data_IF_384784463108
#
_entry.id   IF_384784463108
#
_cell.length_a   1.000
_cell.length_b   1.000
_cell.length_c   1.000
_cell.angle_alpha   90.00
_cell.angle_beta   90.00
_cell.angle_gamma   90.00
#
_symmetry.space_group_name_H-M   'P 1'
#
loop_
_entity.id
_entity.type
_entity.pdbx_description
1 polymer ?
#
# COMPACT_ATOMS: atom_id res chain seq x y z
N UNK A 1 -15.74 -35.47 -16.03
CA UNK A 1 -16.37 -36.68 -16.37
C UNK A 1 -16.99 -36.76 -15.03
N UNK A 2 -18.16 -37.58 -15.19
CA UNK A 2 -18.96 -38.07 -13.99
C UNK A 2 -18.50 -39.41 -13.50
N UNK A 3 -18.37 -39.50 -12.17
CA UNK A 3 -17.40 -40.51 -11.29
C UNK A 3 -18.72 -41.49 -11.84
N UNK A 4 -18.54 -42.66 -11.78
CA UNK A 4 -19.23 -43.60 -11.50
C UNK A 4 -19.38 -44.54 -10.08
N UNK A 5 -20.78 -44.59 -9.27
CA UNK A 5 -20.39 -44.86 -8.10
C UNK A 5 -20.40 -46.23 -7.95
N UNK A 6 -19.89 -47.43 -8.72
CA UNK A 6 -19.93 -48.31 -8.65
C UNK A 6 -18.67 -49.28 -7.85
N UNK A 7 -19.21 -50.23 -7.50
CA UNK A 7 -18.81 -51.28 -6.30
C UNK A 7 -17.34 -51.72 -7.18
N UNK A 8 -15.99 -51.70 -6.52
CA UNK A 8 -14.45 -51.98 -7.19
C UNK A 8 -14.21 -50.42 -8.57
N UNK A 9 -14.86 -49.63 -8.21
CA UNK A 9 -14.92 -47.98 -9.15
C UNK A 9 -13.76 -47.50 -8.56
N UNK A 10 -12.79 -47.19 -8.91
CA UNK A 10 -11.50 -46.46 -8.58
C UNK A 10 -11.71 -44.47 -8.50
N UNK A 11 -11.93 -44.12 -7.08
CA UNK A 11 -12.00 -42.56 -7.11
C UNK A 11 -10.16 -42.36 -6.30
N UNK A 12 -10.68 -41.04 -6.40
CA UNK A 12 -9.26 -40.26 -5.62
C UNK A 12 -10.31 -39.92 -4.64
N UNK A 13 -9.60 -39.24 -3.54
CA UNK A 13 -9.54 -38.38 -2.26
C UNK A 13 -8.06 -37.73 -2.00
N UNK A 14 -8.06 -36.40 -2.48
CA UNK A 14 -7.04 -35.88 -1.91
C UNK A 14 -5.79 -36.60 -2.39
N UNK A 15 -5.72 -36.61 -3.64
CA UNK A 15 -4.48 -37.34 -4.32
C UNK A 15 -4.23 -39.10 -3.65
N UNK A 16 -4.86 -39.51 -3.37
CA UNK A 16 -4.50 -40.78 -2.27
C UNK A 16 -5.95 -41.79 -2.88
N UNK A 17 -5.65 -42.39 -3.83
CA UNK A 17 -6.42 -43.70 -4.66
C UNK A 17 -7.04 -44.40 -3.80
N UNK A 18 -8.35 -44.84 -4.05
CA UNK A 18 -9.68 -45.31 -3.45
C UNK A 18 -10.21 -46.66 -4.08
N UNK A 19 -10.89 -47.82 -3.82
CA UNK A 19 -11.30 -48.56 -4.52
C UNK A 19 -12.85 -48.25 -3.69
N UNK A 20 -13.89 -48.11 -4.10
CA UNK A 20 -15.11 -48.23 -3.84
C UNK A 20 -15.73 -49.74 -3.73
N UNK A 21 -16.23 -49.90 -1.69
CA UNK A 21 -16.56 -51.13 -1.50
C UNK A 21 -18.04 -51.39 -1.65
N UNK A 22 -18.90 -49.85 -0.94
CA UNK A 22 -20.07 -49.71 -1.13
C UNK A 22 -20.44 -48.52 -0.96
N UNK A 23 -21.74 -48.19 -1.66
CA UNK A 23 -21.81 -46.71 -1.52
C UNK A 23 -23.26 -46.68 -0.68
N UNK A 24 -23.17 -45.79 0.58
CA UNK A 24 -23.71 -46.38 2.23
C UNK A 24 -25.38 -45.37 1.55
N UNK A 25 -24.75 -44.10 0.84
CA UNK A 25 -26.12 -43.19 0.52
C UNK A 25 -25.64 -42.29 -0.28
N UNK A 26 -26.98 -40.91 -0.50
CA UNK A 26 -26.52 -40.30 -1.67
C UNK A 26 -24.83 -39.26 -1.59
N UNK A 27 -24.83 -39.28 0.07
CA UNK A 27 -23.45 -38.32 0.11
C UNK A 27 -22.32 -38.94 0.24
N UNK A 28 -22.24 -40.20 0.48
CA UNK A 28 -21.30 -41.18 1.21
C UNK A 28 -21.01 -42.43 1.04
N UNK A 29 -19.43 -42.81 0.51
CA UNK A 29 -19.01 -44.27 0.19
C UNK A 29 -18.36 -44.87 0.87
N UNK A 30 -18.50 -45.76 1.25
CA UNK A 30 -16.96 -46.86 2.09
C UNK A 30 -16.47 -47.17 0.73
N UNK A 31 -14.91 -46.37 0.98
CA UNK A 31 -13.92 -47.15 0.00
C UNK A 31 -12.75 -47.24 0.49
N UNK A 32 -12.04 -48.06 0.11
CA UNK A 32 -10.74 -48.87 0.37
C UNK A 32 -9.64 -47.88 0.08
N UNK A 33 -8.44 -47.55 1.11
CA UNK A 33 -7.21 -46.85 0.62
C UNK A 33 -6.10 -48.35 0.27
N UNK A 34 -5.97 -47.39 -1.13
CA UNK A 34 -5.04 -48.78 -1.77
C UNK A 34 -3.93 -48.99 -1.36
N UNK A 35 -3.58 -47.67 -0.50
CA UNK A 35 -1.73 -47.51 0.27
C UNK A 35 -1.51 -48.31 1.17
N UNK A 36 -3.02 -47.84 2.61
CA UNK A 36 -3.17 -48.48 3.47
C UNK A 36 -3.46 -49.59 4.07
N UNK A 37 -4.78 -49.81 2.86
CA UNK A 37 -5.38 -51.19 3.22
C UNK A 37 -6.58 -51.05 3.84
N UNK A 38 -6.97 -49.97 4.56
CA UNK A 38 -7.58 -49.57 5.50
C UNK A 38 -9.02 -49.20 5.01
N UNK A 39 -10.33 -49.28 5.30
CA UNK A 39 -11.79 -48.72 4.56
C UNK A 39 -12.01 -47.47 5.25
N UNK A 40 -12.77 -46.18 4.64
CA UNK A 40 -12.40 -44.91 5.27
C UNK A 40 -14.06 -44.91 4.57
N UNK A 41 -15.20 -43.96 5.38
CA UNK A 41 -16.33 -43.24 4.83
C UNK A 41 -16.01 -42.08 3.89
N UNK A 42 -15.76 -42.22 2.68
CA UNK A 42 -15.79 -40.51 2.21
C UNK A 42 -17.10 -40.02 1.38
N UNK A 43 -16.89 -38.78 1.41
CA UNK A 43 -18.18 -37.42 0.92
C UNK A 43 -17.78 -38.11 -0.51
N UNK A 44 -19.09 -38.32 -1.33
CA UNK A 44 -18.93 -38.02 -2.66
C UNK A 44 -18.90 -36.66 -3.56
N UNK A 45 -19.14 -35.85 -2.77
CA UNK A 45 -18.81 -34.65 -2.86
C UNK A 45 -17.18 -33.99 -3.16
N UNK A 46 -16.66 -34.88 -2.64
CA UNK A 46 -14.55 -34.52 -2.32
C UNK A 46 -14.24 -35.78 -3.22
N UNK A 47 -14.79 -36.38 -3.92
CA UNK A 47 -14.51 -37.58 -4.66
C UNK A 47 -14.09 -36.92 -6.22
N UNK A 48 -12.66 -37.41 -6.70
CA UNK A 48 -12.34 -37.17 -8.39
C UNK A 48 -12.16 -38.29 -8.86
N UNK A 49 -12.85 -38.71 -10.17
CA UNK A 49 -12.22 -39.62 -10.79
C UNK A 49 -10.77 -39.84 -11.49
N UNK A 50 -9.80 -38.76 -11.25
CA UNK A 50 -8.42 -38.75 -11.59
C UNK A 50 -7.55 -38.08 -10.58
N UNK A 51 -6.49 -38.26 -9.70
CA UNK A 51 -5.69 -38.14 -8.95
C UNK A 51 -5.86 -35.96 -9.28
N UNK A 52 -5.78 -34.89 -8.32
CA UNK A 52 -5.59 -33.22 -8.16
C UNK A 52 -4.18 -33.18 -8.73
N UNK A 53 -3.31 -34.35 -8.67
CA UNK A 53 -1.39 -34.03 -9.59
C UNK A 53 -1.64 -34.06 -10.71
N UNK A 54 -2.92 -34.33 -11.52
CA UNK A 54 -2.28 -34.19 -12.91
C UNK A 54 -3.17 -32.74 -13.62
N UNK A 55 -3.89 -32.32 -12.24
CA UNK A 55 -4.51 -30.85 -12.77
C UNK A 55 -3.33 -29.84 -12.23
N UNK A 56 -1.82 -29.87 -11.85
CA UNK A 56 -1.18 -28.66 -11.67
C UNK A 56 -0.64 -28.41 -12.24
N UNK A 57 -0.67 -28.49 -13.71
CA UNK A 57 -0.15 -28.03 -14.99
C UNK A 57 -1.39 -26.86 -15.13
N UNK A 58 -1.80 -26.18 -14.71
CA UNK A 58 -2.73 -24.56 -14.68
C UNK A 58 -1.64 -23.98 -13.68
N UNK A 59 -0.42 -23.11 -14.42
CA UNK A 59 0.20 -21.73 -13.88
C UNK A 59 -1.17 -21.20 -13.00
N UNK A 60 -0.63 -21.05 -11.87
CA UNK A 60 -1.45 -20.52 -10.86
C UNK A 60 -0.35 -19.28 -11.40
N UNK A 61 -1.86 -18.06 -12.17
CA UNK A 61 -0.74 -16.64 -12.67
C UNK A 61 -0.92 -16.07 -11.76
N UNK A 62 0.62 -15.51 -12.20
CA UNK A 62 0.61 -14.70 -10.62
C UNK A 62 -0.24 -13.33 -10.79
N UNK A 63 -1.15 -12.93 -10.03
CA UNK A 63 -2.29 -11.33 -9.43
C UNK A 63 -1.47 -10.30 -10.56
N UNK A 64 -0.13 -10.58 -9.97
CA UNK A 64 0.46 -8.90 -10.12
C UNK A 64 1.36 -9.36 -12.41
N UNK A 65 0.53 -10.29 -12.74
CA UNK A 65 1.34 -10.33 -13.85
C UNK A 65 0.04 -9.86 -15.08
N UNK A 66 -1.34 -10.07 -14.77
CA UNK A 66 -2.51 -9.93 -15.48
C UNK A 66 -2.89 -8.33 -14.89
N UNK A 67 -2.96 -7.93 -16.85
CA UNK A 67 -3.78 -7.05 -17.07
C UNK A 67 -4.66 -6.28 -16.57
N UNK A 68 -4.85 -5.08 -15.49
CA UNK A 68 -5.23 -4.56 -14.86
C UNK A 68 -7.10 -4.90 -15.60
N UNK A 69 -7.25 -4.71 -16.94
CA UNK A 69 -8.63 -4.86 -17.68
C UNK A 69 -9.03 -6.09 -17.42
N UNK A 70 -8.41 -7.51 -16.91
CA UNK A 70 -8.68 -8.32 -17.06
C UNK A 70 -9.11 -8.82 -15.86
N UNK A 71 -8.24 -7.81 -14.77
CA UNK A 71 -8.59 -8.27 -13.65
C UNK A 71 -9.76 -7.55 -13.04
N UNK A 72 -10.12 -6.80 -13.29
CA UNK A 72 -11.44 -5.93 -13.20
C UNK A 72 -12.80 -6.89 -13.59
N UNK A 73 -12.52 -7.35 -14.72
CA UNK A 73 -13.82 -8.11 -15.95
C UNK A 73 -13.19 -9.33 -13.95
N UNK A 74 -12.50 -9.60 -14.20
CA UNK A 74 -12.58 -11.33 -12.97
C UNK A 74 -13.41 -11.04 -11.87
N UNK A 75 -12.86 -9.52 -11.00
CA UNK A 75 -13.96 -8.83 -9.98
C UNK A 75 -15.39 -9.18 -10.50
N UNK A 76 -15.91 -8.55 -11.38
CA UNK A 76 -17.11 -7.68 -12.03
C UNK A 76 -17.95 -9.77 -11.79
N UNK A 77 -16.87 -10.60 -12.11
CA UNK A 77 -17.70 -11.91 -12.67
C UNK A 77 -17.41 -13.14 -11.10
N UNK A 78 -16.72 -12.45 -10.10
CA UNK A 78 -16.68 -12.88 -8.85
C UNK A 78 -17.94 -12.07 -8.00
N UNK A 79 -18.32 -10.92 -8.07
CA UNK A 79 -19.36 -10.07 -7.57
C UNK A 79 -20.45 -11.08 -8.03
N UNK A 80 -21.11 -10.79 -9.56
CA UNK A 80 -22.07 -11.83 -10.20
C UNK A 80 -22.16 -13.02 -9.65
N UNK A 81 -21.34 -14.01 -9.06
CA UNK A 81 -21.60 -15.17 -9.00
C UNK A 81 -21.54 -15.21 -7.23
N UNK A 82 -21.07 -14.66 -6.51
CA UNK A 82 -20.73 -14.82 -4.95
C UNK A 82 -22.39 -14.96 -4.80
N UNK A 83 -23.55 -14.03 -4.94
CA UNK A 83 -24.61 -14.40 -4.54
C UNK A 83 -25.37 -15.78 -4.75
N UNK A 84 -24.94 -16.18 -5.36
CA UNK A 84 -25.72 -17.52 -6.47
C UNK A 84 -24.55 -19.00 -5.80
N UNK A 85 -23.57 -18.77 -5.80
CA UNK A 85 -22.39 -19.62 -5.47
C UNK A 85 -22.71 -21.32 -4.91
N UNK A 86 -23.37 -20.53 -3.20
CA UNK A 86 -23.45 -21.17 -2.47
C UNK A 86 -25.08 -21.63 -2.13
N UNK A 87 -26.03 -21.53 -2.74
CA UNK A 87 -27.00 -21.79 -2.98
C UNK A 87 -26.93 -22.68 -4.21
N UNK A 88 -26.58 -22.40 -5.54
CA UNK A 88 -26.39 -23.41 -6.97
C UNK A 88 -27.99 -23.67 -7.20
N UNK A 89 -29.10 -22.91 -6.69
CA UNK A 89 -29.98 -23.39 -7.40
C UNK A 89 -30.05 -22.75 -8.77
N UNK A 90 -30.43 -23.49 -10.17
CA UNK A 90 -30.93 -23.22 -11.12
C UNK A 90 -31.38 -22.00 -11.31
N UNK A 91 -32.73 -22.10 -10.85
CA UNK A 91 -33.53 -20.58 -10.16
C UNK A 91 -32.89 -19.10 -10.14
N UNK A 92 -31.89 -19.62 -8.92
CA UNK A 92 -31.62 -18.48 -9.12
C UNK A 92 -30.35 -17.97 -9.68
N UNK A 93 -29.55 -18.94 -10.68
CA UNK A 93 -28.52 -18.68 -11.39
C UNK A 93 -29.49 -17.62 -12.93
N UNK A 94 -30.61 -18.55 -13.42
CA UNK A 94 -31.54 -17.75 -13.89
C UNK A 94 -32.02 -16.78 -13.61
N UNK A 95 -32.58 -16.26 -13.01
CA UNK A 95 -32.56 -14.65 -12.25
C UNK A 95 -31.62 -13.61 -12.07
N UNK A 96 -30.45 -14.26 -11.71
CA UNK A 96 -28.91 -13.70 -11.45
C UNK A 96 -28.52 -13.30 -12.87
N UNK A 97 -28.37 -14.31 -13.80
CA UNK A 97 -28.17 -13.87 -15.28
C UNK A 97 -28.90 -13.08 -15.83
N UNK A 98 -30.34 -13.19 -15.58
CA UNK A 98 -31.20 -12.03 -15.99
C UNK A 98 -31.35 -10.69 -15.98
N UNK A 99 -30.63 -10.15 -14.31
CA UNK A 99 -30.23 -8.75 -13.66
C UNK A 99 -29.13 -8.55 -14.18
N UNK A 100 -27.93 -9.27 -14.62
CA UNK A 100 -26.71 -8.78 -15.11
C UNK A 100 -26.95 -8.75 -16.50
N UNK A 101 -27.93 -9.17 -17.25
CA UNK A 101 -27.84 -8.75 -18.82
C UNK A 101 -26.82 -10.05 -19.33
N UNK A 102 -26.47 -11.22 -18.79
CA UNK A 102 -25.63 -12.27 -19.21
C UNK A 102 -26.12 -13.57 -19.48
N UNK A 103 -25.60 -14.20 -20.22
CA UNK A 103 -26.03 -15.75 -20.40
C UNK A 103 -25.83 -16.80 -19.79
N UNK A 104 -26.79 -17.42 -19.50
CA UNK A 104 -27.03 -18.44 -18.21
C UNK A 104 -25.79 -19.22 -18.57
N UNK A 105 -25.48 -19.86 -19.55
CA UNK A 105 -24.04 -20.37 -19.83
C UNK A 105 -23.09 -19.87 -19.61
N UNK A 106 -22.95 -18.62 -19.79
CA UNK A 106 -21.45 -17.77 -19.13
C UNK A 106 -21.40 -17.55 -17.55
N UNK A 107 -22.85 -17.88 -16.95
CA UNK A 107 -22.68 -18.02 -15.50
C UNK A 107 -22.25 -19.14 -14.88
N UNK A 108 -22.75 -20.11 -15.22
CA UNK A 108 -22.64 -21.41 -14.95
C UNK A 108 -20.84 -21.73 -15.49
N UNK A 109 -20.65 -21.13 -16.31
CA UNK A 109 -18.81 -21.27 -16.79
C UNK A 109 -17.98 -20.90 -15.74
N UNK A 110 -18.61 -19.31 -15.34
CA UNK A 110 -17.85 -18.52 -14.25
C UNK A 110 -17.90 -19.31 -12.93
N UNK A 111 -19.15 -19.91 -12.50
CA UNK A 111 -19.18 -20.72 -11.06
C UNK A 111 -18.55 -21.68 -11.13
N UNK A 112 -18.29 -22.16 -12.45
CA UNK A 112 -17.83 -23.79 -12.82
C UNK A 112 -16.03 -23.55 -12.40
N UNK A 113 -15.77 -22.64 -13.20
CA UNK A 113 -14.43 -22.16 -13.15
C UNK A 113 -13.33 -21.16 -11.91
N UNK A 114 -14.60 -21.02 -11.40
CA UNK A 114 -14.21 -20.04 -10.00
C UNK A 114 -13.77 -21.54 -8.72
N UNK A 115 -15.36 -22.35 -8.95
CA UNK A 115 -15.43 -23.70 -8.04
C UNK A 115 -13.86 -24.79 -7.89
N UNK A 116 -13.45 -24.54 -9.29
CA UNK A 116 -11.92 -25.58 -9.91
C UNK A 116 -10.79 -25.39 -8.32
N UNK A 117 -11.03 -23.48 -8.24
CA UNK A 117 -9.70 -23.56 -7.20
C UNK A 117 -9.73 -22.08 -6.42
N UNK A 118 -10.73 -21.80 -6.43
CA UNK A 118 -11.87 -20.43 -5.42
C UNK A 118 -11.18 -19.52 -5.22
N UNK A 119 -10.09 -19.19 -6.61
CA UNK A 119 -9.07 -17.49 -6.62
C UNK A 119 -9.88 -17.23 -8.05
N UNK A 120 -9.51 -15.32 -7.23
CA UNK A 120 -9.89 -14.79 -8.18
C UNK A 120 -9.16 -14.69 -9.87
N UNK A 121 -8.21 -15.50 -9.72
CA UNK A 121 -6.94 -15.69 -11.28
C UNK A 121 -7.88 -16.95 -12.45
N UNK A 122 -8.89 -18.04 -11.28
CA UNK A 122 -9.42 -18.77 -12.20
C UNK A 122 -10.56 -18.14 -13.09
N UNK A 123 -11.02 -17.04 -12.58
CA UNK A 123 -12.20 -16.18 -13.43
C UNK A 123 -11.33 -14.91 -14.60
N UNK A 124 -10.16 -15.15 -14.62
CA UNK A 124 -9.69 -14.44 -15.80
C UNK A 124 -9.35 -15.30 -16.78
N UNK A 125 -10.41 -14.99 -17.68
CA UNK A 125 -10.56 -15.83 -18.94
C UNK A 125 -9.51 -14.85 -20.12
N UNK A 126 -8.82 -14.97 -20.85
CA UNK A 126 -7.76 -14.71 -21.88
C UNK A 126 -8.78 -14.57 -22.46
N UNK A 127 -9.48 -13.91 -23.66
CA UNK A 127 -10.35 -13.57 -24.42
C UNK A 127 -10.03 -14.03 -25.48
N UNK A 128 -10.74 -15.81 -25.44
CA UNK A 128 -10.41 -16.59 -27.08
C UNK A 128 -11.23 -15.34 -28.04
N UNK A 129 -10.81 -15.00 -28.67
CA UNK A 129 -10.76 -13.71 -30.14
C UNK A 129 -11.95 -14.89 -31.12
N UNK A 130 -12.78 -15.32 -30.86
CA UNK A 130 -13.73 -15.77 -31.24
C UNK A 130 -14.35 -15.45 -32.84
N UNK A 131 -13.54 -15.32 -33.53
CA UNK A 131 -14.30 -15.08 -34.98
C UNK A 131 -13.61 -13.84 -35.59
N UNK A 132 -13.54 -12.70 -35.03
CA UNK A 132 -13.51 -11.16 -34.95
C UNK A 132 -11.93 -10.72 -34.26
N UNK A 133 -10.95 -11.92 -33.70
CA UNK A 133 -9.71 -11.45 -32.95
C UNK A 133 -8.42 -12.35 -33.19
N UNK A 134 -8.68 -13.49 -33.72
CA UNK A 134 -7.42 -14.17 -34.47
C UNK A 134 -6.39 -13.16 -34.96
N UNK A 135 -5.41 -12.75 -34.15
CA UNK A 135 -4.51 -11.15 -34.28
C UNK A 135 -3.97 -11.57 -35.95
N UNK A 136 -4.29 -11.04 -36.55
CA UNK A 136 -4.34 -10.71 -37.66
C UNK A 136 -2.62 -10.81 -38.30
N UNK A 137 -2.10 -10.55 -37.30
CA UNK A 137 -0.44 -10.18 -37.81
C UNK A 137 0.05 -11.86 -37.61
N UNK A 138 1.03 -11.92 -38.19
CA UNK A 138 2.08 -13.79 -38.44
C UNK A 138 2.57 -13.59 -36.97
N UNK A 139 2.43 -15.05 -36.57
CA UNK A 139 3.30 -15.24 -35.14
C UNK A 139 4.56 -14.94 -35.05
N UNK A 140 5.96 -14.57 -36.75
CA UNK A 140 6.50 -14.00 -36.11
C UNK A 140 6.55 -12.15 -36.09
N UNK A 141 5.96 -11.55 -36.52
CA UNK A 141 5.79 -10.38 -36.02
C UNK A 141 5.17 -9.61 -34.73
N UNK A 142 4.34 -11.01 -34.08
CA UNK A 142 4.57 -10.77 -32.79
C UNK A 142 5.05 -11.03 -31.90
N UNK A 143 5.98 -11.92 -32.40
CA UNK A 143 7.07 -12.35 -32.08
C UNK A 143 8.28 -10.98 -31.80
N UNK A 144 8.53 -10.58 -32.67
CA UNK A 144 9.44 -8.96 -32.98
C UNK A 144 9.03 -8.11 -32.01
N UNK A 145 7.48 -7.85 -31.59
CA UNK A 145 7.04 -6.72 -31.56
C UNK A 145 7.32 -6.81 -29.76
N UNK A 146 6.89 -8.51 -29.27
CA UNK A 146 7.27 -9.17 -27.91
C UNK A 146 8.56 -8.69 -27.30
N UNK A 147 9.62 -9.26 -28.39
CA UNK A 147 11.10 -8.97 -27.84
C UNK A 147 11.09 -7.14 -27.88
N UNK A 148 10.92 -6.74 -28.69
CA UNK A 148 11.27 -5.40 -28.87
C UNK A 148 10.18 -4.55 -27.91
N UNK A 149 9.04 -4.87 -26.98
CA UNK A 149 8.89 -4.20 -26.27
C UNK A 149 9.90 -5.01 -24.48
N UNK A 150 10.13 -6.29 -24.64
CA UNK A 150 10.86 -6.92 -23.26
C UNK A 150 12.07 -5.53 -23.39
N UNK A 151 12.66 -6.09 -24.67
CA UNK A 151 13.96 -5.63 -24.63
C UNK A 151 14.23 -3.83 -24.31
N UNK A 152 14.18 -3.47 -25.40
CA UNK A 152 13.86 -2.41 -26.06
C UNK A 152 13.07 -1.06 -25.33
N UNK A 153 11.60 -1.43 -25.42
CA UNK A 153 11.18 -0.60 -24.45
C UNK A 153 10.79 -0.43 -23.18
N UNK A 154 10.77 -1.42 -22.49
CA UNK A 154 10.75 -1.84 -20.91
C UNK A 154 12.18 -1.65 -20.11
N UNK A 155 13.20 -0.44 -20.53
CA UNK A 155 14.24 0.02 -19.75
C UNK A 155 14.44 1.12 -19.26
N UNK A 156 15.31 1.28 -18.23
CA UNK A 156 15.18 2.94 -17.30
C UNK A 156 15.44 4.12 -18.91
N UNK A 157 16.14 3.77 -19.90
CA UNK A 157 15.93 4.75 -20.50
C UNK A 157 14.52 5.19 -21.47
N UNK A 158 13.74 4.53 -20.97
CA UNK A 158 12.36 5.23 -20.93
C UNK A 158 11.80 5.33 -22.43
N UNK A 159 12.49 4.88 -23.68
CA UNK A 159 11.95 5.28 -25.16
C UNK A 159 10.40 5.05 -25.14
N UNK A 160 9.83 6.50 -26.19
CA UNK A 160 8.37 6.72 -26.82
C UNK A 160 7.99 5.50 -27.60
N UNK A 161 6.99 5.67 -27.26
CA UNK A 161 5.89 4.26 -28.67
C UNK A 161 6.64 4.81 -30.06
N UNK A 162 6.45 5.62 -30.14
CA UNK A 162 7.21 6.11 -31.90
C UNK A 162 8.53 5.32 -32.11
N UNK A 163 9.73 5.79 -31.03
CA UNK A 163 10.78 4.82 -30.79
C UNK A 163 10.82 3.51 -31.05
N UNK A 164 9.82 3.04 -30.30
CA UNK A 164 9.87 1.40 -30.31
C UNK A 164 9.02 1.17 -31.68
N UNK A 165 8.29 1.94 -32.32
CA UNK A 165 7.74 1.46 -33.56
C UNK A 165 8.60 1.77 -34.59
N UNK A 166 9.87 2.14 -34.74
CA UNK A 166 10.99 2.40 -35.44
C UNK A 166 12.09 1.56 -35.27
N UNK A 167 12.36 0.89 -33.96
CA UNK A 167 12.55 0.10 -33.85
C UNK A 167 12.21 -1.94 -34.30
N UNK A 168 10.87 -1.79 -34.21
CA UNK A 168 9.89 -3.30 -34.76
C UNK A 168 10.12 -2.73 -36.24
N UNK A 169 9.87 -1.61 -36.78
CA UNK A 169 9.93 -1.55 -38.27
C UNK A 169 11.27 -2.07 -38.63
N UNK A 170 12.49 -1.84 -38.44
CA UNK A 170 13.66 -2.00 -38.41
C UNK A 170 14.21 -3.23 -38.20
N UNK A 171 13.81 -3.59 -37.38
CA UNK A 171 13.90 -5.43 -37.06
C UNK A 171 12.51 -6.23 -38.20
N UNK A 172 11.52 -5.45 -38.27
CA UNK A 172 10.75 -6.65 -39.84
C UNK A 172 11.54 -6.36 -40.92
N UNK A 173 12.13 -5.51 -41.32
CA UNK A 173 12.90 -5.16 -42.23
C UNK A 173 14.12 -6.40 -42.83
N UNK A 174 15.13 -6.27 -41.36
CA UNK A 174 16.00 -6.97 -41.48
C UNK A 174 15.50 -8.84 -41.93
N UNK A 175 14.68 -8.75 -41.57
CA UNK A 175 13.49 -10.52 -41.67
C UNK A 175 12.98 -10.18 -42.67
N UNK A 176 12.31 -8.95 -43.78
CA UNK A 176 11.97 -8.99 -44.78
C UNK A 176 10.32 -9.50 -44.58
N UNK A 177 9.98 -8.54 -43.46
CA UNK A 177 8.35 -8.75 -43.22
C UNK A 177 8.04 -7.14 -43.47
N UNK A 178 6.65 -7.04 -43.60
CA UNK A 178 6.22 -5.59 -43.66
C UNK A 178 5.83 -5.29 -41.57
N UNK A 179 6.24 -4.38 -41.16
CA UNK A 179 6.08 -3.56 -40.46
C UNK A 179 4.67 -3.92 -40.20
N UNK A 180 4.22 -3.68 -38.68
CA UNK A 180 3.04 -3.50 -38.16
C UNK A 180 2.79 -2.00 -38.00
N UNK A 181 1.59 -1.42 -38.12
CA UNK A 181 0.73 -0.08 -37.77
C UNK A 181 1.42 0.25 -36.86
N UNK A 182 1.76 1.74 -36.15
CA UNK A 182 1.99 2.31 -34.66
C UNK A 182 0.53 1.86 -33.71
N UNK A 183 -0.46 1.62 -34.39
CA UNK A 183 -1.73 1.58 -33.63
C UNK A 183 -1.35 0.20 -32.64
N UNK A 184 -1.01 -0.50 -33.94
CA UNK A 184 -1.16 -2.01 -33.55
C UNK A 184 0.10 -2.28 -32.40
N UNK A 185 1.18 -1.26 -32.38
CA UNK A 185 1.97 -1.27 -31.07
C UNK A 185 1.68 -0.56 -30.13
N UNK A 186 1.15 0.25 -30.13
CA UNK A 186 0.38 0.76 -28.83
C UNK A 186 -0.57 0.11 -28.23
N UNK A 187 -1.27 -0.67 -29.67
CA UNK A 187 -2.45 -1.63 -28.37
C UNK A 187 -1.30 -2.38 -27.52
N UNK A 188 -0.59 -2.88 -28.32
CA UNK A 188 0.45 -4.21 -27.20
C UNK A 188 1.06 -3.36 -26.12
N UNK A 189 1.60 -2.48 -26.15
CA UNK A 189 2.16 -1.82 -25.26
C UNK A 189 1.27 -1.42 -23.72
N UNK A 190 -0.05 -1.21 -24.73
CA UNK A 190 -1.06 -1.31 -23.34
C UNK A 190 -1.55 -2.34 -22.44
N UNK A 191 -1.38 -3.62 -23.13
CA UNK A 191 -1.62 -4.71 -22.95
C UNK A 191 -0.20 -4.97 -21.71
N UNK A 192 0.56 -4.36 -21.49
CA UNK A 192 1.80 -4.57 -20.95
C UNK A 192 1.06 -4.18 -18.90
N UNK A 193 1.28 -5.10 -18.56
CA UNK A 193 1.41 -5.02 -16.97
C UNK A 193 1.82 -4.10 -16.04
N UNK A 194 1.24 -2.79 -15.78
CA UNK A 194 1.66 -1.76 -15.28
C UNK A 194 2.87 -1.62 -14.14
N UNK A 195 2.51 -2.79 -13.29
CA UNK A 195 3.63 -3.29 -12.53
C UNK A 195 4.61 -3.50 -13.27
N UNK A 196 4.96 -4.31 -14.17
CA UNK A 196 6.21 -4.64 -15.07
C UNK A 196 6.67 -3.24 -15.60
N UNK A 197 5.73 -2.76 -15.82
CA UNK A 197 6.04 -1.22 -17.11
C UNK A 197 6.67 -0.62 -15.91
N UNK A 198 6.00 -0.01 -14.57
CA UNK A 198 6.84 0.83 -14.04
C UNK A 198 8.02 0.27 -13.17
N UNK A 199 8.51 -1.15 -13.00
CA UNK A 199 9.33 -1.75 -12.48
C UNK A 199 10.76 -1.85 -12.97
N UNK A 200 10.46 -1.86 -14.38
CA UNK A 200 11.71 -1.89 -15.14
C UNK A 200 11.67 -0.72 -15.68
N UNK A 201 10.98 0.72 -16.16
CA UNK A 201 11.40 1.90 -16.33
C UNK A 201 11.14 2.84 -15.85
N UNK A 202 11.06 2.30 -14.20
CA UNK A 202 10.89 3.91 -13.07
C UNK A 202 11.55 2.75 -11.96
N UNK A 203 12.11 1.46 -11.67
CA UNK A 203 12.76 0.76 -11.03
C UNK A 203 11.57 0.87 -9.25
N UNK A 204 12.48 0.14 -8.49
CA UNK A 204 11.35 -0.58 -6.98
C UNK A 204 10.74 0.66 -6.93
N UNK A 205 11.02 1.89 -6.58
CA UNK A 205 10.50 2.59 -6.08
C UNK A 205 9.32 2.99 -6.21
N UNK A 206 9.19 3.15 -7.97
CA UNK A 206 8.18 3.54 -8.45
C UNK A 206 6.91 2.78 -7.93
N UNK A 207 7.07 1.18 -7.93
CA UNK A 207 6.51 0.16 -7.72
C UNK A 207 5.82 0.29 -6.49
N UNK A 208 6.10 0.74 -5.27
CA UNK A 208 5.39 0.40 -4.16
C UNK A 208 4.67 1.58 -4.09
N UNK A 209 4.40 2.33 -4.98
CA UNK A 209 3.06 3.25 -4.93
C UNK A 209 1.85 2.66 -4.99
N UNK A 210 2.06 1.15 -6.28
CA UNK A 210 0.91 0.22 -6.50
C UNK A 210 0.64 -0.69 -6.05
N UNK A 211 2.15 -0.97 -4.90
CA UNK A 211 1.81 -2.12 -3.83
C UNK A 211 0.81 -1.96 -2.52
N UNK A 212 -0.09 -2.46 -2.09
CA UNK A 212 -1.00 -2.46 -1.13
C UNK A 212 -0.08 -2.36 -0.05
N UNK A 213 -0.44 -1.60 1.17
CA UNK A 213 -0.02 -1.75 2.13
C UNK A 213 -0.28 -2.86 3.18
N UNK A 214 0.40 -4.15 3.22
CA UNK A 214 0.52 -5.41 3.48
C UNK A 214 0.19 -5.45 4.97
N UNK A 215 0.87 -4.60 5.78
CA UNK A 215 1.69 -3.86 7.10
C UNK A 215 0.52 -3.39 7.43
N UNK A 216 0.18 -3.91 8.96
CA UNK A 216 -0.74 -2.86 9.70
C UNK A 216 0.07 -1.79 9.58
N UNK A 217 -0.61 -0.16 9.54
CA UNK A 217 -0.10 0.62 10.68
C UNK A 217 0.32 1.00 11.81
N UNK A 218 1.10 1.46 12.41
CA UNK A 218 1.29 1.51 14.15
C UNK A 218 0.05 2.02 14.15
N UNK A 219 -1.26 1.96 14.45
CA UNK A 219 -2.09 2.10 15.09
C UNK A 219 -1.82 2.28 16.78
N UNK A 220 -2.15 3.44 17.67
CA UNK A 220 -2.35 3.48 18.91
C UNK A 220 -3.56 3.00 19.26
N UNK A 221 -4.12 2.28 20.77
CA UNK A 221 -5.12 1.62 21.28
C UNK A 221 -5.38 2.45 22.20
N UNK A 222 -4.35 3.47 22.87
CA UNK A 222 -4.84 4.22 24.05
C UNK A 222 -3.72 5.31 23.89
N UNK A 223 -3.59 6.33 24.40
CA UNK A 223 -2.83 7.62 24.08
C UNK A 223 -1.02 7.00 24.79
N UNK A 224 -0.51 7.71 24.02
CA UNK A 224 1.07 7.07 24.61
C UNK A 224 1.58 5.93 24.56
N UNK A 225 0.84 4.82 23.46
CA UNK A 225 0.84 3.51 23.23
C UNK A 225 1.97 3.41 22.18
N UNK A 226 2.05 4.58 21.15
CA UNK A 226 2.43 4.31 20.12
C UNK A 226 3.00 6.14 20.16
N UNK A 227 4.27 6.58 19.86
CA UNK A 227 5.08 7.81 19.61
C UNK A 227 5.33 7.98 18.43
N UNK A 228 5.03 8.65 17.07
CA UNK A 228 5.76 8.97 16.17
C UNK A 228 6.78 10.34 16.40
N UNK A 229 8.11 9.94 15.92
CA UNK A 229 9.07 11.42 16.14
C UNK A 229 9.87 11.32 14.73
N UNK A 230 9.41 12.86 14.53
CA UNK A 230 10.37 13.17 12.84
C UNK A 230 11.36 14.72 13.38
N UNK A 231 11.49 15.09 12.41
CA UNK A 231 12.56 16.41 12.27
C UNK A 231 12.57 17.28 10.88
N UNK A 232 12.16 18.14 10.72
CA UNK A 232 12.63 19.19 10.08
C UNK A 232 12.95 20.62 10.05
N UNK A 233 13.30 20.83 8.81
CA UNK A 233 13.99 22.48 8.62
C UNK A 233 12.18 23.12 8.52
N UNK A 234 12.31 24.24 9.51
CA UNK A 234 11.10 25.11 9.62
C UNK A 234 12.14 25.95 8.86
N UNK A 235 10.14 26.50 7.53
CA UNK A 235 10.08 27.56 6.66
C UNK A 235 10.06 28.92 7.28
N UNK A 236 10.99 29.20 7.83
CA UNK A 236 11.17 30.71 8.70
C UNK A 236 12.45 30.82 9.37
N UNK A 237 13.21 31.83 8.74
CA UNK A 237 14.29 32.43 9.03
C UNK A 237 13.94 33.59 10.48
N UNK A 238 14.75 33.00 11.31
CA UNK A 238 14.76 33.46 12.85
C UNK A 238 16.11 34.47 12.90
N UNK A 239 15.85 35.53 13.52
CA UNK A 239 17.16 36.34 13.81
C UNK A 239 17.65 36.67 15.33
N UNK A 240 18.86 36.85 15.83
CA UNK A 240 19.32 37.24 17.07
C UNK A 240 18.40 38.00 18.23
N UNK A 241 18.63 37.56 19.70
CA UNK A 241 18.05 38.48 20.73
C UNK A 241 18.19 40.47 20.58
N UNK A 242 19.30 40.52 19.82
CA UNK A 242 20.07 41.80 20.56
C UNK A 242 19.71 42.34 19.39
N UNK A 243 20.73 42.49 18.33
CA UNK A 243 20.51 43.00 17.12
C UNK A 243 19.54 43.03 15.72
N UNK A 244 18.99 41.62 16.09
CA UNK A 244 18.09 40.81 14.98
C UNK A 244 18.79 41.01 13.31
N UNK A 245 20.08 40.57 14.02
CA UNK A 245 20.29 39.81 13.29
C UNK A 245 20.37 38.52 12.38
N UNK A 246 19.95 38.03 11.07
CA UNK A 246 19.84 36.61 10.45
C UNK A 246 20.56 35.91 11.35
N UNK A 247 20.26 34.51 11.48
CA UNK A 247 21.02 33.26 12.46
C UNK A 247 20.38 32.09 11.30
N UNK A 248 19.53 32.53 10.18
CA UNK A 248 18.59 31.13 9.60
C UNK A 248 17.74 30.44 9.93
N UNK A 249 17.41 29.25 9.27
CA UNK A 249 16.21 28.32 9.61
C UNK A 249 16.78 27.58 10.38
N UNK A 250 15.67 27.70 11.39
CA UNK A 250 15.60 26.72 13.17
C UNK A 250 14.98 25.18 12.57
N UNK A 251 15.84 24.31 13.04
CA UNK A 251 15.46 22.84 13.23
C UNK A 251 14.17 22.59 14.18
N UNK A 252 13.26 21.63 13.66
CA UNK A 252 11.99 21.35 14.99
C UNK A 252 11.98 19.88 14.94
N UNK A 253 12.34 19.48 15.97
CA UNK A 253 11.61 17.79 15.85
C UNK A 253 10.26 17.56 17.24
N UNK A 254 9.47 17.38 16.40
CA UNK A 254 8.38 17.11 17.09
C UNK A 254 8.05 15.33 16.85
N UNK A 255 7.02 15.31 18.53
CA UNK A 255 6.41 13.79 18.94
C UNK A 255 5.19 13.90 19.22
N UNK A 256 4.26 12.97 18.20
CA UNK A 256 2.70 13.19 17.87
C UNK A 256 2.45 11.89 18.70
N UNK A 257 1.22 11.54 19.50
CA UNK A 257 0.52 10.69 19.82
C UNK A 257 0.15 10.27 18.83
N UNK A 258 0.01 8.72 18.41
CA UNK A 258 -0.61 8.10 17.45
C UNK A 258 -1.94 8.15 17.35
N UNK A 259 -2.41 7.30 18.88
CA UNK A 259 -3.56 7.93 19.28
C UNK A 259 -4.25 8.59 19.54
N UNK A 260 -4.37 9.57 19.66
CA UNK A 260 -5.02 10.72 19.87
C UNK A 260 -4.62 12.43 18.86
N UNK A 261 -3.42 11.79 17.84
CA UNK A 261 -3.22 12.81 17.10
C UNK A 261 -2.44 14.24 18.00
N UNK A 262 -2.38 14.48 19.05
CA UNK A 262 -2.28 15.57 20.22
C UNK A 262 -0.38 15.01 19.91
N UNK A 263 0.21 16.43 19.88
CA UNK A 263 2.15 16.59 19.61
C UNK A 263 2.20 16.62 20.84
N UNK A 264 2.82 15.09 21.54
CA UNK A 264 3.16 14.80 23.52
C UNK A 264 4.35 15.44 23.65
N UNK A 265 5.17 16.34 22.31
CA UNK A 265 6.54 17.13 22.99
C UNK A 265 7.06 17.72 21.84
N UNK A 266 7.83 18.90 21.87
CA UNK A 266 8.78 19.20 20.41
C UNK A 266 10.54 19.98 21.14
N UNK A 267 11.20 20.07 20.36
CA UNK A 267 12.26 20.59 20.95
C UNK A 267 12.89 21.44 19.14
N UNK A 268 13.17 22.64 19.91
CA UNK A 268 13.54 23.27 18.79
C UNK A 268 14.99 24.10 18.77
N UNK A 269 16.08 24.43 17.88
CA UNK A 269 17.29 24.15 17.42
C UNK A 269 17.88 25.19 16.23
N UNK A 270 19.20 25.57 16.27
CA UNK A 270 19.54 26.42 15.00
C UNK A 270 20.23 25.18 14.70
N UNK A 271 21.14 24.26 15.45
CA UNK A 271 21.73 23.52 15.21
C UNK A 271 21.20 21.74 14.38
N UNK A 272 21.88 21.26 13.33
CA UNK A 272 21.10 20.06 12.75
C UNK A 272 20.35 19.08 13.88
N UNK A 273 19.36 18.73 13.93
CA UNK A 273 18.89 17.62 13.94
C UNK A 273 19.86 16.27 14.39
N UNK A 274 19.95 15.74 15.85
CA UNK A 274 21.01 14.45 16.22
C UNK A 274 19.87 13.85 17.42
N UNK A 275 20.96 12.88 17.94
CA UNK A 275 20.49 12.12 19.28
C UNK A 275 20.00 12.94 20.40
N UNK A 276 20.87 14.50 20.49
CA UNK A 276 20.53 15.45 21.96
C UNK A 276 19.11 15.77 21.13
N UNK A 277 19.09 16.43 20.28
CA UNK A 277 17.42 17.25 19.96
C UNK A 277 16.28 16.16 20.01
N UNK A 278 16.53 14.70 19.84
CA UNK A 278 15.41 13.55 19.60
C UNK A 278 15.74 13.06 21.31
N UNK A 279 16.17 13.48 22.15
CA UNK A 279 16.28 13.07 23.54
C UNK A 279 15.85 14.10 24.33
N UNK A 280 15.91 15.59 23.95
CA UNK A 280 15.62 16.56 24.14
C UNK A 280 13.44 16.45 24.14
N UNK A 281 13.17 16.10 22.72
CA UNK A 281 11.54 16.08 22.35
C UNK A 281 11.19 14.92 22.93
N UNK A 282 11.98 14.08 23.02
CA UNK A 282 11.63 12.52 24.31
C UNK A 282 11.19 12.90 25.50
N UNK A 283 12.13 13.65 26.21
CA UNK A 283 12.28 14.29 27.60
C UNK A 283 10.91 15.36 27.59
N UNK A 284 11.18 15.85 26.52
CA UNK A 284 9.83 17.33 26.82
C UNK A 284 8.10 16.18 26.42
N UNK A 285 8.32 15.72 25.89
CA UNK A 285 7.27 14.50 25.71
C UNK A 285 6.80 13.99 27.00
N UNK A 286 7.76 13.21 27.82
CA UNK A 286 7.43 12.51 28.87
C UNK A 286 7.10 13.61 30.12
N UNK A 287 7.56 14.64 30.18
CA UNK A 287 7.22 15.68 31.35
C UNK A 287 5.91 16.66 31.25
N UNK A 288 5.14 16.66 32.30
CA UNK A 288 4.29 17.72 32.67
C UNK A 288 4.43 19.21 31.45
N UNK A 289 3.75 19.48 30.75
CA UNK A 289 3.71 20.90 30.13
C UNK A 289 3.26 22.44 31.14
N UNK A 290 2.86 22.16 32.47
CA UNK A 290 2.62 23.25 32.98
C UNK A 290 3.34 24.49 33.17
N UNK A 291 4.67 23.85 33.26
CA UNK A 291 6.12 25.15 33.16
C UNK A 291 6.18 25.72 32.11
N UNK A 292 5.59 25.05 31.02
CA UNK A 292 5.70 25.59 29.31
C UNK A 292 4.71 26.60 28.98
N UNK A 293 3.28 26.06 29.59
CA UNK A 293 2.31 26.91 29.61
C UNK A 293 2.14 28.06 30.08
N UNK A 294 2.87 28.07 31.77
CA UNK A 294 2.94 29.15 32.54
C UNK A 294 4.08 30.08 31.68
N UNK A 295 5.17 29.75 31.27
CA UNK A 295 6.08 30.52 30.77
C UNK A 295 5.53 31.60 29.70
N UNK A 296 4.68 31.06 28.98
CA UNK A 296 3.68 31.67 28.06
C UNK A 296 2.50 32.28 28.04
N UNK A 297 2.21 32.29 29.28
CA UNK A 297 0.57 32.30 29.81
C UNK A 297 -0.50 31.75 29.10
N UNK A 298 -0.05 30.64 28.65
CA UNK A 298 -1.44 29.67 27.52
C UNK A 298 -2.38 28.89 28.65
N UNK A 299 -3.53 29.27 28.12
CA UNK A 299 -4.71 28.85 28.85
C UNK A 299 -4.99 27.56 29.09
N UNK A 300 -4.90 27.21 27.52
CA UNK A 300 -5.74 25.71 26.60
C UNK A 300 -4.71 24.79 27.62
N UNK A 301 -5.07 23.42 27.79
CA UNK A 301 -4.52 22.29 28.58
C UNK A 301 -4.02 21.52 27.28
N UNK A 302 -3.16 21.18 28.04
CA UNK A 302 -1.94 19.85 27.36
C UNK A 302 -1.85 18.89 27.96
N UNK A 303 -2.77 18.16 27.78
CA UNK A 303 -2.59 16.85 28.84
C UNK A 303 -1.66 15.67 28.80
N UNK A 304 -0.89 15.74 27.07
CA UNK A 304 -0.08 14.54 27.34
C UNK A 304 0.95 14.66 27.57
N UNK A 305 1.58 13.57 28.75
CA UNK A 305 2.95 13.66 28.96
C UNK A 305 2.64 11.72 29.60
N UNK A 306 4.22 11.53 29.59
CA UNK A 306 4.21 10.61 30.35
C UNK A 306 5.05 9.04 29.51
N UNK A 307 5.42 8.16 30.26
CA UNK A 307 6.61 7.48 29.51
C UNK A 307 5.71 6.36 28.36
N UNK A 308 5.79 6.38 26.96
CA UNK A 308 5.30 5.89 25.80
C UNK A 308 5.59 4.63 26.16
N UNK A 309 4.73 3.73 25.46
CA UNK A 309 5.24 2.10 25.47
C UNK A 309 6.41 1.77 24.31
N UNK A 310 5.97 2.92 23.04
CA UNK A 310 6.87 2.29 21.82
C UNK A 310 6.74 3.63 21.32
N UNK A 311 8.13 4.37 20.75
CA UNK A 311 8.77 5.63 19.54
C UNK A 311 8.79 4.64 18.70
N UNK A 312 8.19 5.28 17.57
CA UNK A 312 8.35 5.38 15.82
C UNK A 312 9.13 6.06 15.35
N UNK A 313 10.63 5.49 14.99
CA UNK A 313 11.35 6.89 14.50
C UNK A 313 11.74 6.37 12.66
N UNK A 314 12.26 7.21 12.04
CA UNK A 314 13.23 7.35 10.95
C UNK A 314 14.45 6.38 10.75
N UNK A 315 14.85 5.80 9.58
CA UNK A 315 15.50 4.83 9.68
C UNK A 315 17.04 6.04 9.29
N UNK A 316 16.86 6.97 9.45
CA UNK A 316 18.06 8.22 9.12
C UNK A 316 19.55 7.96 10.51
N UNK A 317 20.35 7.99 9.89
CA UNK A 317 21.83 7.44 10.81
C UNK A 317 21.88 8.88 11.65
N UNK A 318 21.09 10.04 12.03
CA UNK A 318 20.75 11.00 12.67
C UNK A 318 20.30 10.44 14.12
N UNK A 319 19.01 9.47 14.35
CA UNK A 319 18.42 9.13 15.23
C UNK A 319 19.07 7.84 15.97
N UNK A 320 20.38 6.91 15.03
CA UNK A 320 20.84 5.71 15.50
C UNK A 320 22.24 6.08 16.56
N UNK A 321 21.30 6.42 17.56
CA UNK A 321 22.50 6.91 18.27
C UNK A 321 22.30 5.35 19.47
N UNK A 322 23.72 5.01 20.53
CA UNK A 322 23.43 3.63 21.29
C UNK A 322 22.73 4.51 22.69
N UNK A 323 23.05 5.62 22.97
CA UNK A 323 22.58 6.77 24.02
C UNK A 323 21.27 6.45 23.84
N UNK A 324 20.39 7.27 22.68
CA UNK A 324 18.80 7.20 22.92
C UNK A 324 18.35 5.66 22.84
N UNK A 325 19.45 4.33 22.27
CA UNK A 325 18.85 3.12 22.94
C UNK A 325 18.47 3.01 23.88
N UNK A 326 19.70 3.43 24.82
CA UNK A 326 20.22 2.17 25.93
C UNK A 326 19.16 3.49 26.84
N UNK A 327 19.14 4.69 26.85
CA UNK A 327 18.21 5.63 27.60
C UNK A 327 16.58 4.74 27.64
N UNK A 328 16.27 4.59 26.46
CA UNK A 328 15.30 4.16 26.10
C UNK A 328 14.26 2.74 26.53
N UNK A 329 15.57 2.48 26.77
CA UNK A 329 15.83 0.64 27.17
C UNK A 329 15.50 0.74 28.82
N UNK A 330 16.39 1.56 29.10
CA UNK A 330 15.78 2.04 31.03
C UNK A 330 14.82 2.29 31.31
N UNK A 331 13.86 3.20 30.16
CA UNK A 331 12.44 3.17 30.74
C UNK A 331 11.74 2.35 30.06
N UNK A 332 11.99 1.43 29.53
CA UNK A 332 11.44 0.31 29.18
C UNK A 332 10.43 0.78 27.73
N UNK A 333 11.25 1.74 27.07
CA UNK A 333 10.37 1.66 25.48
C UNK A 333 10.98 1.27 24.73
N UNK A 334 9.93 0.57 23.86
CA UNK A 334 10.47 -0.30 22.43
C UNK A 334 10.59 1.15 21.29
N UNK A 335 12.28 0.86 20.90
CA UNK A 335 12.12 1.77 19.51
C UNK A 335 12.03 0.52 18.41
N UNK A 336 10.71 1.06 17.58
CA UNK A 336 10.70 0.69 16.36
C UNK A 336 11.36 1.52 14.65
N UNK A 337 12.35 1.15 14.49
CA UNK A 337 12.62 2.01 12.99
C UNK A 337 11.49 1.63 11.95
N UNK A 338 11.32 3.15 11.19
CA UNK A 338 10.53 2.42 9.83
C UNK A 338 10.89 2.12 8.84
N UNK A 339 10.68 1.13 8.20
CA UNK A 339 11.00 0.17 6.76
C UNK A 339 11.69 1.11 6.01
N UNK A 340 12.42 1.13 5.40
CA UNK A 340 13.58 1.74 4.03
C UNK A 340 12.71 2.07 2.74
N UNK A 341 12.02 3.03 2.36
CA UNK A 341 11.33 3.10 1.15
C UNK A 341 10.20 2.61 1.40
N UNK A 342 9.39 3.12 2.78
CA UNK A 342 8.18 2.93 3.01
C UNK A 342 7.39 4.22 3.58
N UNK A 343 7.36 5.23 2.74
CA UNK A 343 7.15 6.25 3.47
C UNK A 343 5.62 6.93 4.28
N UNK A 344 4.49 5.71 3.47
CA UNK A 344 3.30 5.68 4.59
C UNK A 344 3.41 5.76 6.01
N UNK A 345 4.69 4.65 6.21
CA UNK A 345 4.66 4.66 7.74
C UNK A 345 5.10 5.79 8.73
N UNK A 346 5.37 6.67 8.32
CA UNK A 346 5.71 8.09 8.65
C UNK A 346 4.16 9.11 8.08
N UNK A 347 3.13 8.64 7.86
CA UNK A 347 2.17 9.92 7.05
C UNK A 347 1.71 10.86 8.48
N UNK A 348 1.43 10.46 9.64
CA UNK A 348 0.72 11.01 10.70
C UNK A 348 1.67 12.23 11.29
N UNK A 349 3.06 11.66 11.21
CA UNK A 349 3.92 12.47 11.52
C UNK A 349 4.33 13.65 10.35
N UNK A 350 4.15 13.22 9.23
CA UNK A 350 4.44 14.08 7.94
C UNK A 350 2.95 15.20 7.90
N UNK A 351 2.29 14.93 8.15
CA UNK A 351 0.71 15.62 8.64
C UNK A 351 1.06 16.40 9.12
N UNK A 352 1.02 16.42 9.97
CA UNK A 352 0.83 17.29 11.22
C UNK A 352 2.54 18.06 11.25
N UNK A 353 3.78 17.66 10.50
CA UNK A 353 4.56 18.69 9.85
C UNK A 353 4.63 19.70 8.39
N UNK A 354 3.49 18.98 7.47
CA UNK A 354 2.99 20.21 6.90
C UNK A 354 1.61 20.82 7.59
N UNK A 355 0.96 20.34 8.04
CA UNK A 355 0.22 21.39 8.74
C UNK A 355 0.64 22.59 9.40
N UNK A 356 2.08 21.89 10.48
CA UNK A 356 2.24 23.51 11.45
C UNK A 356 3.12 24.44 9.81
N UNK A 357 3.73 23.49 8.77
CA UNK A 357 4.42 24.63 7.61
C UNK A 357 3.57 25.27 6.70
N UNK A 358 2.03 25.12 7.19
CA UNK A 358 1.36 25.77 6.31
C UNK A 358 1.08 27.00 7.02
N UNK A 359 0.64 26.78 8.39
CA UNK A 359 0.74 27.88 9.60
C UNK A 359 1.57 28.55 9.39
N UNK A 360 3.08 28.43 9.23
CA UNK A 360 4.59 28.66 9.70
C UNK A 360 4.39 29.78 8.30
N UNK A 361 3.90 29.76 6.94
CA UNK A 361 4.05 30.17 5.83
C UNK A 361 2.93 31.48 5.80
N UNK A 362 2.22 32.08 6.91
CA UNK A 362 2.05 32.97 7.54
C UNK A 362 2.51 34.32 8.44
N UNK A 363 3.47 33.78 8.53
CA UNK A 363 4.61 34.51 9.47
C UNK A 363 5.53 35.23 8.59
N UNK A 364 6.04 36.74 8.87
CA UNK A 364 6.75 37.39 8.46
C UNK A 364 8.21 36.65 8.87
N UNK A 365 9.34 36.57 7.55
CA UNK A 365 10.55 35.95 7.24
C UNK A 365 10.42 34.36 7.01
N UNK A 366 8.68 33.65 6.81
CA UNK A 366 8.62 32.54 6.05
C UNK A 366 9.74 32.75 4.60
N UNK A 367 10.04 31.47 4.17
CA UNK A 367 11.19 31.10 3.09
C UNK A 367 10.21 29.99 2.11
N UNK A 368 9.02 29.74 2.54
CA UNK A 368 7.89 29.36 1.59
C UNK A 368 8.42 27.34 1.19
N UNK A 369 7.51 26.71 1.00
CA UNK A 369 8.06 24.81 0.65
C UNK A 369 8.95 25.37 -0.33
N UNK A 370 8.72 26.00 -1.56
CA UNK A 370 9.48 26.18 -2.43
C UNK A 370 9.54 27.26 -3.53
N UNK A 371 10.90 28.03 -4.19
CA UNK A 371 10.94 29.08 -4.70
C UNK A 371 9.82 29.76 -5.48
N UNK A 372 8.93 28.92 -6.48
CA UNK A 372 7.82 29.43 -7.08
C UNK A 372 6.67 30.11 -6.36
N UNK A 373 6.73 29.60 -4.90
CA UNK A 373 5.48 30.10 -3.96
C UNK A 373 6.10 31.62 -3.29
N UNK A 374 7.28 31.48 -3.11
CA UNK A 374 8.01 32.94 -2.68
C UNK A 374 8.01 33.91 -3.59
N UNK A 375 8.02 33.80 -4.90
CA UNK A 375 8.46 34.90 -6.00
C UNK A 375 9.64 35.73 -5.40
N UNK A 376 8.78 37.22 -5.60
CA UNK A 376 10.02 38.26 -5.31
C UNK A 376 9.92 38.55 -3.71
N UNK A 377 9.30 37.42 -2.50
CA UNK A 377 9.60 38.21 -1.81
C UNK A 377 10.65 37.28 -0.91
N UNK A 378 10.99 38.71 -0.55
CA UNK A 378 12.71 38.75 0.41
C UNK A 378 12.46 38.30 1.85
N UNK A 379 12.72 36.92 2.18
CA UNK A 379 12.70 36.40 3.25
C UNK A 379 13.62 36.89 4.76
N UNK A 380 14.82 37.05 3.76
CA UNK A 380 15.71 37.50 5.06
C UNK A 380 15.39 39.08 5.73
N UNK A 381 15.26 40.22 4.63
CA UNK A 381 14.62 41.45 4.86
C UNK A 381 13.88 41.43 5.52
N UNK A 382 12.54 40.47 5.55
CA UNK A 382 11.02 40.09 6.38
C UNK A 382 11.53 39.67 7.77
N UNK A 383 12.77 38.76 7.78
CA UNK A 383 12.75 37.90 9.07
C UNK A 383 12.62 38.79 10.44
N UNK A 384 12.24 38.69 11.25
CA UNK A 384 11.90 39.70 12.78
C UNK A 384 11.70 38.61 13.79
N UNK A 385 11.22 37.36 14.05
CA UNK A 385 10.85 36.67 14.82
C UNK A 385 12.60 36.23 15.31
N UNK A 386 12.55 36.28 16.59
CA UNK A 386 14.03 35.41 17.53
C UNK A 386 13.20 34.25 17.53
N UNK A 387 14.19 33.16 18.36
CA UNK A 387 14.08 31.44 18.49
C UNK A 387 12.98 31.48 19.38
N UNK A 388 13.25 32.50 20.14
CA UNK A 388 12.38 32.19 21.70
C UNK A 388 10.92 32.34 21.02
N UNK A 389 10.88 33.84 20.24
CA UNK A 389 9.54 34.18 19.78
C UNK A 389 8.77 33.20 19.07
N UNK A 390 9.98 32.86 18.03
CA UNK A 390 9.28 31.46 17.27
C UNK A 390 8.72 30.16 18.39
N UNK A 391 9.10 29.56 19.18
CA UNK A 391 9.01 29.01 20.46
C UNK A 391 7.68 29.36 20.89
N UNK A 392 7.63 30.36 21.71
CA UNK A 392 6.10 30.56 21.80
C UNK A 392 5.17 30.67 21.04
N UNK A 393 4.93 31.44 19.67
CA UNK A 393 4.22 31.09 18.68
C UNK A 393 4.25 29.23 18.57
N UNK A 394 4.73 29.02 18.60
CA UNK A 394 4.34 27.43 18.18
C UNK A 394 3.91 26.70 18.95
N UNK A 395 4.26 27.19 20.28
CA UNK A 395 3.85 26.31 21.61
C UNK A 395 1.92 26.80 21.31
N UNK A 396 1.50 28.19 21.51
CA UNK A 396 0.52 29.03 21.55
C UNK A 396 -0.14 27.96 20.18
N UNK A 397 0.52 28.11 18.92
CA UNK A 397 -0.08 26.96 17.76
C UNK A 397 -0.68 25.61 18.02
N UNK A 398 0.01 25.06 18.57
CA UNK A 398 -0.10 23.65 19.23
C UNK A 398 -1.22 23.45 20.30
N UNK A 399 -0.59 24.07 21.12
CA UNK A 399 -1.95 24.13 22.52
C UNK A 399 -3.30 25.04 22.13
N UNK A 400 -3.52 25.80 21.77
CA UNK A 400 -4.31 26.67 21.25
C UNK A 400 -5.56 26.23 19.79
N UNK A 401 -4.42 26.19 18.95
CA UNK A 401 -4.91 25.68 17.47
C UNK A 401 -5.02 24.34 17.26
N UNK A 402 -4.20 23.66 16.97
CA UNK A 402 -4.08 22.15 16.74
C UNK A 402 -4.50 21.20 17.39
N UNK A 403 -4.89 21.00 18.63
CA UNK A 403 -5.04 20.61 19.74
C UNK A 403 -6.64 20.60 19.70
N UNK A 404 -6.80 21.92 19.50
CA UNK A 404 -8.43 21.82 19.62
C UNK A 404 -9.15 22.05 18.37
N UNK A 405 -8.75 22.36 16.97
CA UNK A 405 -9.24 21.82 15.83
C UNK A 405 -9.79 20.63 15.52
N UNK A 406 -10.95 20.95 14.85
CA UNK A 406 -11.27 19.20 14.53
C UNK A 406 -10.58 18.41 13.46
N UNK A 407 -9.86 17.20 13.48
CA UNK A 407 -9.07 16.60 12.68
C UNK A 407 -9.65 15.51 11.57
N UNK A 408 -9.50 16.04 10.80
CA UNK A 408 -10.40 15.26 9.90
C UNK A 408 -10.22 13.61 9.49
N UNK A 409 -9.30 12.90 10.13
CA UNK A 409 -9.39 11.68 9.87
C UNK A 409 -10.05 11.42 11.13
N UNK A 410 -9.99 11.86 12.20
CA UNK A 410 -10.73 11.91 13.87
C UNK A 410 -12.39 11.97 14.07
N UNK A 411 -12.66 12.95 13.21
CA UNK A 411 -13.93 13.60 13.25
C UNK A 411 -13.98 14.31 14.39
N UNK A 412 -13.24 14.52 15.39
CA UNK A 412 -13.13 15.38 16.14
C UNK A 412 -11.80 16.19 16.41
N UNK A 413 -11.73 16.90 17.91
CA UNK A 413 -10.34 17.61 17.94
C UNK A 413 -9.38 16.49 18.67
N UNK A 414 -7.77 16.82 18.65
CA UNK A 414 -6.59 15.48 19.36
C UNK A 414 -7.40 15.57 20.85
N UNK A 415 -7.12 16.71 21.05
CA UNK A 415 -7.57 16.92 22.91
C UNK A 415 -8.75 16.01 22.98
N UNK A 416 -9.93 16.50 22.16
CA UNK A 416 -10.97 15.43 22.85
C UNK A 416 -11.08 14.14 22.76
N UNK A 417 -10.20 13.62 21.55
CA UNK A 417 -9.58 11.88 21.51
C UNK A 417 -8.78 11.46 22.52
N UNK A 418 -7.91 12.57 23.04
CA UNK A 418 -6.98 12.13 24.28
C UNK A 418 -7.64 11.73 25.14
N UNK A 419 -8.93 12.81 25.58
CA UNK A 419 -9.78 12.76 26.89
C UNK A 419 -10.57 11.61 27.04
N UNK A 420 -11.02 10.75 25.85
CA UNK A 420 -11.88 9.79 25.83
C UNK A 420 -10.98 8.56 25.74
#
# INVERSE_FOLDING_TARGET
>A
MSIRLEKNEIVYFVDTKYIIEAVLNFETVMAKNTETGKSDVLKIAHLTSAPLSDHKNQKVQDLSQIPEKLLQKAQKRLEAILPVYKSYSRQAIEERAKELGVSIQSMYNWINAYRANEQLSSLVFEGTNGGRGKGRLDEKIEKIIQNAIKDYYLTPQKPTVTKLHEEIAMQCAKANIDSPGIVTVRRRVQEVNEYNLLKKREGKKAVNKLVPIKNEYPDGNYPLEVLMIDHTRVDIIVVDNHHRLELGRPWITVAIDVFSRMVAGFYISMETPGYFATGQCIGNAMLPKEKLLEKYKIKSKWPVWGIPKMIHMDNAKEFRGNDIERACLEYGISIVWRPVGRPHFGGHIERLLKTLHDDIHTLKGTTFSNIHKRGEYDSQKMATMTLDEFEEWITILIADVYHNKIHSALGKSPLKRYEE
#
